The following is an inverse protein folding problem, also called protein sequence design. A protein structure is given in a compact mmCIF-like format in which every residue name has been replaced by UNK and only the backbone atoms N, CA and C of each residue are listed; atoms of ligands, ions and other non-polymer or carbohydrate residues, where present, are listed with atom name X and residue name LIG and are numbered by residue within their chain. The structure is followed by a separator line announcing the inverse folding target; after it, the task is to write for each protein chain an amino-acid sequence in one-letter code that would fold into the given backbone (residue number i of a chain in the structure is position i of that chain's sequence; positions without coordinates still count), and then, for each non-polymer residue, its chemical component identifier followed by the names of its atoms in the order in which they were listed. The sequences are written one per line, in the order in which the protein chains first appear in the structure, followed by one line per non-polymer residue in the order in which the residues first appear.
data_IF_862280056487
#
_entry.id   IF_862280056487
#
_cell.length_a   1.000
_cell.length_b   1.000
_cell.length_c   1.000
_cell.angle_alpha   90.00
_cell.angle_beta   90.00
_cell.angle_gamma   90.00
#
_symmetry.space_group_name_H-M   'P 1'
#
loop_
_entity.id
_entity.type
_entity.pdbx_description
1 polymer ?
#
# COMPACT_ATOMS: atom_id res chain seq x y z
N UNK A 1 -4.04 16.25 -7.19
CA UNK A 1 -4.36 14.54 -7.77
C UNK A 1 -3.48 13.79 -7.92
N UNK A 2 -3.19 12.28 -7.37
CA UNK A 2 -2.04 11.52 -7.64
C UNK A 2 -1.66 11.85 -8.94
N UNK A 3 0.01 11.59 -8.50
CA UNK A 3 0.97 11.04 -9.80
C UNK A 3 1.75 10.07 -9.62
N UNK A 4 1.53 9.49 -11.04
CA UNK A 4 2.37 7.93 -10.67
C UNK A 4 3.69 8.19 -11.43
N UNK A 5 4.59 6.84 -11.13
CA UNK A 5 6.00 6.66 -11.58
C UNK A 5 6.03 5.11 -11.66
N UNK A 6 6.63 5.00 -12.74
CA UNK A 6 7.04 3.54 -12.95
C UNK A 6 8.01 2.89 -12.15
N UNK A 7 9.11 3.86 -11.42
CA UNK A 7 10.36 3.54 -10.68
C UNK A 7 10.14 4.89 -9.40
N UNK A 8 11.53 4.67 -8.58
CA UNK A 8 11.57 6.19 -7.49
C UNK A 8 12.31 6.77 -8.19
N UNK A 9 12.20 7.84 -8.63
CA UNK A 9 13.17 8.96 -9.39
C UNK A 9 14.20 9.05 -7.96
N UNK A 10 15.16 10.33 -8.31
CA UNK A 10 15.87 10.98 -7.45
C UNK A 10 15.20 11.89 -6.20
N UNK A 11 14.13 12.93 -7.30
CA UNK A 11 13.66 13.56 -5.80
C UNK A 11 12.61 12.99 -5.01
N UNK A 12 11.81 12.01 -5.34
CA UNK A 12 11.13 11.17 -4.47
C UNK A 12 12.30 10.15 -3.73
N UNK A 13 13.33 9.55 -3.89
CA UNK A 13 14.11 8.66 -3.56
C UNK A 13 14.68 10.06 -1.80
N UNK A 14 15.39 11.16 -2.82
CA UNK A 14 15.53 12.11 -1.12
C UNK A 14 15.08 12.56 -0.32
N UNK A 15 13.23 12.48 -0.86
CA UNK A 15 12.03 13.10 -0.63
C UNK A 15 11.81 11.64 0.61
N UNK A 16 11.50 10.77 0.51
CA UNK A 16 11.31 9.54 1.06
C UNK A 16 12.59 9.42 2.59
N UNK A 17 13.67 9.25 2.16
CA UNK A 17 14.60 9.27 3.25
C UNK A 17 14.22 10.49 4.24
N UNK A 18 14.10 11.84 3.58
CA UNK A 18 13.71 12.49 4.86
C UNK A 18 12.82 12.66 5.82
N UNK A 19 11.82 11.63 5.60
CA UNK A 19 10.37 11.49 6.61
C UNK A 19 11.00 10.66 7.88
N UNK A 20 10.59 10.98 9.08
CA UNK A 20 10.76 10.50 10.46
C UNK A 20 10.48 9.21 10.54
N UNK A 21 9.32 8.86 9.84
CA UNK A 21 8.36 7.51 9.81
C UNK A 21 8.08 6.90 8.77
N UNK A 22 7.64 6.02 8.02
CA UNK A 22 7.21 5.01 7.38
C UNK A 22 6.28 4.13 7.90
N UNK A 23 5.04 4.26 7.07
CA UNK A 23 4.37 2.74 7.22
C UNK A 23 4.18 1.51 6.40
N UNK A 24 3.83 0.65 7.13
CA UNK A 24 3.90 -0.93 6.34
C UNK A 24 2.52 -1.16 6.32
N UNK A 25 1.79 -1.54 5.37
CA UNK A 25 1.17 -2.16 4.74
C UNK A 25 1.29 -3.60 4.33
N UNK A 26 0.60 -5.22 4.78
CA UNK A 26 0.31 -5.89 4.34
C UNK A 26 -1.20 -6.84 4.95
N UNK A 27 -1.27 -8.17 3.89
CA UNK A 27 -2.77 -8.83 3.62
C UNK A 27 -2.30 -10.14 3.02
N UNK A 28 -2.79 -10.88 4.44
CA UNK A 28 -3.07 -12.24 3.48
C UNK A 28 -3.52 -12.52 2.44
N UNK A 29 -3.55 -13.98 1.77
CA UNK A 29 -4.16 -13.96 0.93
C UNK A 29 -5.98 -14.70 0.94
N UNK A 30 -6.12 -14.85 2.60
CA UNK A 30 -7.16 -15.33 3.10
C UNK A 30 -7.40 -14.74 4.80
N UNK A 31 -8.58 -14.21 5.07
CA UNK A 31 -8.15 -13.54 6.46
C UNK A 31 -9.02 -12.48 6.81
N UNK A 32 -9.20 -11.99 7.85
CA UNK A 32 -10.18 -11.11 8.55
C UNK A 32 -9.64 -9.60 8.81
N UNK A 33 -8.24 -10.04 9.33
CA UNK A 33 -7.37 -8.23 9.21
C UNK A 33 -6.17 -8.25 8.22
N UNK A 34 -5.80 -7.14 7.92
CA UNK A 34 -5.39 -6.36 7.14
C UNK A 34 -3.92 -5.78 8.49
N UNK A 35 -3.20 -5.68 8.19
CA UNK A 35 -1.59 -5.62 8.95
C UNK A 35 -1.64 -3.92 8.56
N UNK A 36 -1.05 -3.17 9.26
CA UNK A 36 -0.71 -1.86 9.29
C UNK A 36 0.23 -1.53 10.09
N UNK A 37 1.39 -1.31 9.96
CA UNK A 37 2.30 -0.97 10.93
C UNK A 37 3.52 0.54 10.61
N UNK A 38 3.43 1.15 11.97
CA UNK A 38 4.50 2.61 11.71
C UNK A 38 5.66 1.76 11.64
N UNK A 39 6.93 2.40 11.39
CA UNK A 39 8.11 2.30 11.95
C UNK A 39 8.98 3.44 11.57
N UNK A 40 9.88 4.05 12.72
CA UNK A 40 10.43 4.70 13.27
C UNK A 40 11.92 4.59 12.43
N UNK A 41 12.72 5.27 12.86
CA UNK A 41 14.22 5.21 12.72
C UNK A 41 14.39 5.39 11.41
N UNK A 42 14.33 5.87 10.07
CA UNK A 42 14.68 5.24 8.72
C UNK A 42 16.27 5.40 8.82
N UNK A 43 16.39 6.41 9.08
CA UNK A 43 18.01 6.30 9.14
C UNK A 43 18.71 5.15 8.95
N UNK A 44 18.51 4.41 10.37
CA UNK A 44 19.33 3.40 11.30
C UNK A 44 18.25 1.98 10.21
N UNK A 45 17.16 2.04 9.34
CA UNK A 45 16.44 0.92 9.27
C UNK A 45 16.31 1.11 7.91
N UNK A 46 15.80 1.71 6.80
CA UNK A 46 15.06 1.66 5.65
C UNK A 46 16.76 2.48 4.96
N UNK A 47 16.32 1.99 3.43
CA UNK A 47 17.46 1.82 2.40
C UNK A 47 16.61 1.74 1.29
N UNK A 48 17.08 2.79 -0.14
CA UNK A 48 16.57 2.38 -1.26
C UNK A 48 17.86 2.26 -1.95
N UNK A 49 17.75 1.15 -2.67
CA UNK A 49 18.97 0.56 -3.24
C UNK A 49 18.99 0.73 -5.04
N UNK A 50 18.30 0.96 -5.35
CA UNK A 50 18.13 1.92 -6.79
C UNK A 50 16.21 2.04 -7.43
N UNK A 51 16.14 2.28 -8.61
CA UNK A 51 14.84 3.10 -8.78
C UNK A 51 14.02 2.05 -8.79
N UNK A 52 13.96 0.88 -8.38
CA UNK A 52 12.94 0.00 -8.17
C UNK A 52 13.39 -1.16 -7.00
N UNK A 53 14.24 -0.61 -6.22
CA UNK A 53 14.77 -1.81 -5.15
C UNK A 53 14.94 -1.09 -4.19
N UNK A 54 14.27 -1.74 -2.75
CA UNK A 54 14.57 -0.94 -1.42
C UNK A 54 14.59 -1.86 -0.43
N UNK A 55 14.83 -1.15 0.83
CA UNK A 55 14.81 -2.20 1.93
C UNK A 55 14.74 -2.11 3.07
N UNK A 56 14.30 -2.28 4.10
CA UNK A 56 14.51 -2.84 5.33
C UNK A 56 14.51 -3.20 6.39
N UNK A 57 15.14 -2.74 7.84
CA UNK A 57 15.82 -3.87 8.52
C UNK A 57 14.30 -3.85 9.55
N UNK A 58 13.84 -5.44 10.13
CA UNK A 58 12.96 -5.77 10.66
C UNK A 58 13.64 -6.30 11.86
N UNK A 59 13.21 -5.35 13.06
CA UNK A 59 13.82 -5.72 13.99
C UNK A 59 12.88 -6.60 15.42
N UNK A 60 13.49 -6.74 16.41
CA UNK A 60 12.38 -7.81 16.95
C UNK A 60 11.31 -7.12 17.85
N UNK A 61 10.29 -7.32 17.52
CA UNK A 61 9.11 -6.29 18.36
C UNK A 61 8.02 -7.34 18.36
N UNK A 62 6.42 -7.12 18.86
CA UNK A 62 5.61 -7.59 19.39
C UNK A 62 4.76 -8.98 18.36
N UNK A 63 4.99 -8.78 17.02
CA UNK A 63 4.53 -9.75 16.36
C UNK A 63 5.25 -9.76 15.18
N UNK A 64 5.31 -10.57 13.91
CA UNK A 64 5.74 -10.55 12.71
C UNK A 64 4.97 -11.03 11.44
N UNK A 65 3.42 -10.04 11.36
CA UNK A 65 2.54 -10.22 10.53
C UNK A 65 3.13 -9.75 9.12
N UNK A 66 3.61 -8.79 9.25
CA UNK A 66 4.67 -8.86 7.63
C UNK A 66 5.04 -9.83 7.18
N UNK A 67 6.16 -10.34 7.90
CA UNK A 67 6.72 -11.69 7.12
C UNK A 67 5.84 -13.31 7.27
N UNK A 68 5.04 -12.97 7.69
CA UNK A 68 3.90 -14.20 7.34
C UNK A 68 3.57 -13.71 6.47
N UNK A 69 2.97 -12.96 5.67
CA UNK A 69 1.94 -12.25 4.39
C UNK A 69 2.84 -12.33 3.34
N UNK A 70 4.33 -11.53 3.51
CA UNK A 70 5.18 -11.58 2.68
C UNK A 70 5.28 -13.04 2.15
N UNK A 71 5.85 -14.04 3.29
CA UNK A 71 5.96 -15.69 2.82
C UNK A 71 4.94 -16.25 2.05
N UNK A 72 4.01 -15.82 2.31
CA UNK A 72 2.10 -16.26 1.57
C UNK A 72 2.09 -15.78 0.32
N UNK A 73 1.91 -14.55 0.55
CA UNK A 73 1.92 -13.70 -1.34
C UNK A 73 2.99 -12.82 -1.45
N UNK A 74 3.51 -12.68 -0.95
CA UNK A 74 4.73 -11.02 -1.23
C UNK A 74 3.93 -9.65 -1.28
N UNK A 75 2.53 -9.28 -1.29
CA UNK A 75 1.92 -8.24 -0.99
C UNK A 75 2.52 -7.21 -0.78
N UNK A 76 3.13 -5.97 -0.39
CA UNK A 76 3.38 -5.56 0.49
C UNK A 76 3.45 -3.99 0.07
N UNK A 77 3.07 -2.63 0.38
CA UNK A 77 2.77 -1.06 0.37
C UNK A 77 3.66 -0.50 1.19
N UNK A 78 4.63 0.25 0.77
CA UNK A 78 4.98 1.63 1.97
C UNK A 78 4.95 2.62 1.48
N UNK A 79 4.46 3.48 2.51
CA UNK A 79 3.89 5.20 2.76
C UNK A 79 5.13 5.45 3.56
N UNK A 80 5.39 7.10 2.94
CA UNK A 80 6.02 8.11 3.64
C UNK A 80 4.88 9.15 3.44
N UNK A 81 4.75 9.61 4.56
CA UNK A 81 3.97 11.18 4.57
C UNK A 81 4.51 12.41 5.66
N UNK A 82 4.21 13.79 5.28
CA UNK A 82 4.84 14.67 5.84
C UNK A 82 4.27 15.16 6.70
N UNK A 83 4.93 15.51 8.06
CA UNK A 83 4.18 16.00 8.94
C UNK A 83 4.54 17.72 9.03
N UNK A 84 5.54 18.08 7.99
CA UNK A 84 5.93 19.15 8.09
C UNK A 84 5.11 20.32 7.34
N UNK A 85 5.68 21.69 7.03
CA UNK A 85 4.61 22.64 6.16
C UNK A 85 4.11 22.22 5.03
N UNK A 86 4.93 21.40 4.06
CA UNK A 86 4.68 21.08 3.31
C UNK A 86 3.77 19.33 2.74
N UNK A 87 2.80 19.70 2.53
CA UNK A 87 1.91 18.29 2.82
C UNK A 87 2.12 17.19 1.38
N UNK A 88 2.45 16.06 1.60
CA UNK A 88 2.67 14.75 0.63
C UNK A 88 2.47 13.30 1.13
N UNK A 89 2.01 12.92 0.42
CA UNK A 89 2.05 11.17 0.91
C UNK A 89 2.47 10.96 -0.41
N UNK A 90 3.52 9.78 -0.37
CA UNK A 90 4.66 9.22 -1.20
C UNK A 90 4.05 7.44 -0.88
N UNK A 91 3.68 6.50 -1.95
CA UNK A 91 3.72 5.22 -2.08
C UNK A 91 4.80 4.42 -2.95
N UNK A 92 5.17 3.26 -2.26
CA UNK A 92 5.73 2.29 -2.99
C UNK A 92 4.90 0.96 -3.19
N UNK A 93 4.21 0.47 -4.53
CA UNK A 93 3.52 -0.37 -4.04
C UNK A 93 4.96 -1.53 -4.74
N UNK A 94 5.04 -2.28 -3.92
CA UNK A 94 5.63 -3.48 -4.16
C UNK A 94 5.70 -4.86 -3.95
N UNK A 95 6.45 -5.89 -4.24
CA UNK A 95 6.00 -7.25 -3.56
C UNK A 95 7.30 -7.40 -2.67
N UNK A 96 7.74 -8.02 -1.96
CA UNK A 96 8.60 -8.43 -0.79
C UNK A 96 8.79 -9.55 -0.68
N UNK A 97 10.31 -9.62 -0.15
CA UNK A 97 10.77 -11.13 0.33
C UNK A 97 11.62 -11.09 1.72
N UNK A 98 11.49 -11.90 2.47
CA UNK A 98 12.18 -11.98 3.49
C UNK A 98 13.94 -12.44 3.29
N UNK A 99 14.73 -12.07 4.20
CA UNK A 99 16.01 -12.23 4.06
C UNK A 99 16.23 -12.34 6.17
N UNK A 100 16.41 -13.69 6.49
CA UNK A 100 16.32 -14.13 8.19
C UNK A 100 17.73 -13.67 8.57
N UNK A 101 18.42 -12.88 9.48
CA UNK A 101 19.33 -12.88 10.05
C UNK A 101 20.51 -14.00 9.95
N UNK A 102 20.06 -15.21 9.89
CA UNK A 102 20.85 -16.59 9.70
C UNK A 102 20.62 -16.92 8.29
N UNK A 103 20.57 -16.44 7.38
CA UNK A 103 20.47 -16.36 6.14
C UNK A 103 22.41 -15.67 5.19
N UNK A 104 22.62 -16.43 4.76
CA UNK A 104 24.17 -16.43 4.38
C UNK A 104 24.40 -14.89 3.46
N UNK A 105 22.81 -14.61 2.92
CA UNK A 105 22.66 -13.34 1.80
C UNK A 105 22.33 -12.08 2.79
N UNK A 106 22.31 -12.21 4.53
CA UNK A 106 22.25 -10.94 5.07
C UNK A 106 22.83 -10.12 5.29
N UNK A 107 24.06 -10.69 6.26
CA UNK A 107 25.25 -9.74 5.53
C UNK A 107 26.02 -9.07 4.58
N UNK A 108 25.58 -9.73 3.57
CA UNK A 108 26.01 -8.86 2.29
C UNK A 108 24.84 -7.96 2.05
N UNK A 109 23.62 -8.42 2.06
CA UNK A 109 22.68 -7.35 2.24
C UNK A 109 22.61 -5.96 3.27
N UNK A 110 23.00 -6.29 4.17
CA UNK A 110 23.55 -4.80 5.14
C UNK A 110 24.13 -4.38 4.79
N UNK A 111 25.53 -4.65 4.10
CA UNK A 111 26.82 -3.63 3.37
C UNK A 111 26.00 -2.75 2.14
N UNK A 112 25.27 -3.44 1.20
CA UNK A 112 24.55 -3.02 0.51
C UNK A 112 23.33 -1.36 0.95
N UNK A 113 22.66 -2.07 2.16
CA UNK A 113 22.13 -1.30 2.64
C UNK A 113 22.77 0.19 3.29
N UNK A 114 24.28 0.05 3.46
CA UNK A 114 25.30 1.13 3.65
C UNK A 114 25.43 0.84 5.09
N UNK A 115 25.58 -0.46 5.49
CA UNK A 115 25.30 -0.87 7.34
C UNK A 115 24.73 0.13 8.26
N UNK A 116 23.50 0.09 7.53
CA UNK A 116 22.66 0.40 8.56
C UNK A 116 22.03 -1.00 9.90
N UNK A 117 22.17 -0.17 11.25
CA UNK A 117 22.24 -1.95 12.05
C UNK A 117 21.16 -1.03 13.25
N UNK A 118 20.15 -1.74 13.32
CA UNK A 118 19.33 -1.50 14.16
C UNK A 118 19.40 -2.86 15.79
N UNK A 119 19.76 -2.34 16.61
CA UNK A 119 19.85 -3.72 17.94
C UNK A 119 18.43 -4.31 17.78
N UNK A 120 19.10 -5.67 17.66
CA UNK A 120 17.61 -6.76 17.32
C UNK A 120 17.00 -7.03 16.51
N UNK A 121 17.65 -6.88 15.37
CA UNK A 121 17.33 -7.11 13.84
C UNK A 121 17.28 -8.91 13.75
N UNK A 122 16.00 -8.79 13.17
CA UNK A 122 15.59 -10.34 12.72
C UNK A 122 15.69 -10.49 11.61
N UNK A 123 15.24 -9.62 10.66
CA UNK A 123 15.31 -9.94 8.80
C UNK A 123 15.41 -8.49 8.70
N UNK A 124 16.20 -8.86 7.16
CA UNK A 124 16.09 -7.64 6.00
C UNK A 124 14.47 -7.73 5.23
N UNK A 125 13.59 -7.05 5.02
CA UNK A 125 12.43 -7.01 4.06
C UNK A 125 13.24 -5.96 3.11
N UNK A 126 12.91 -7.31 1.84
CA UNK A 126 13.52 -6.68 0.73
C UNK A 126 12.14 -5.91 -0.18
N UNK A 127 12.48 -5.22 -0.95
CA UNK A 127 11.05 -4.83 -1.67
C UNK A 127 11.43 -4.45 -2.98
N UNK A 128 10.84 -4.87 -4.09
CA UNK A 128 10.84 -4.53 -5.36
C UNK A 128 9.60 -4.12 -5.86
N UNK A 129 9.64 -2.97 -5.90
CA UNK A 129 9.32 -1.54 -6.26
C UNK A 129 8.43 -1.90 -8.06
N UNK A 130 7.40 -1.78 -8.45
CA UNK A 130 6.73 -1.47 -9.76
C UNK A 130 6.07 -1.13 -10.22
N UNK A 131 5.81 0.13 -8.96
CA UNK A 131 4.68 1.46 -9.04
C UNK A 131 5.48 2.53 -7.77
N UNK A 132 5.48 3.57 -8.29
CA UNK A 132 5.05 4.68 -7.12
C UNK A 132 3.72 5.66 -7.36
N UNK A 133 3.19 6.44 -6.19
CA UNK A 133 2.44 7.24 -5.89
C UNK A 133 2.86 8.53 -5.28
N UNK A 134 2.93 9.84 -5.66
CA UNK A 134 2.29 10.57 -4.45
C UNK A 134 1.03 11.24 -4.99
N UNK A 135 0.81 11.66 -3.77
CA UNK A 135 -0.48 12.29 -3.22
C UNK A 135 -0.39 13.32 -2.49
N UNK A 136 -1.57 14.40 -2.15
CA UNK A 136 -1.72 16.13 -2.10
C UNK A 136 -1.50 16.06 -0.70
N UNK A 137 -1.91 14.76 0.48
CA UNK A 137 -1.79 14.66 1.59
C UNK A 137 -2.54 16.02 2.82
N UNK A 138 -3.23 16.50 1.48
CA UNK A 138 -3.95 17.92 2.37
C UNK A 138 -4.97 17.44 3.53
N UNK A 139 -4.82 16.46 4.08
CA UNK A 139 -5.86 16.37 5.30
C UNK A 139 -5.08 15.98 6.59
N UNK A 140 -3.71 15.77 6.07
CA UNK A 140 -2.48 15.00 7.17
C UNK A 140 -1.95 16.29 7.86
N UNK A 141 -1.90 16.24 8.95
CA UNK A 141 -2.28 17.15 10.07
C UNK A 141 -0.41 17.27 9.86
N UNK A 142 -0.11 18.70 10.52
CA UNK A 142 1.34 19.30 10.64
C UNK A 142 1.64 18.96 11.83
N UNK A 143 2.70 18.55 12.35
CA UNK A 143 3.88 19.17 13.82
C UNK A 143 3.77 19.99 13.98
N UNK A 144 3.53 20.63 15.33
CA UNK A 144 3.15 21.74 15.63
C UNK A 144 3.86 22.00 17.08
N UNK A 145 4.60 22.91 17.56
CA UNK A 145 4.21 23.05 19.02
C UNK A 145 3.55 24.12 19.46
N UNK A 146 2.68 24.03 20.74
CA UNK A 146 1.95 24.68 21.83
C UNK A 146 2.71 24.85 22.63
N UNK A 147 2.46 26.06 23.60
CA UNK A 147 2.99 26.01 24.92
C UNK A 147 1.92 25.60 25.61
N UNK A 148 2.66 25.31 26.69
CA UNK A 148 1.75 24.07 28.05
C UNK A 148 1.18 26.09 28.84
N UNK A 149 -0.33 25.79 28.96
CA UNK A 149 -0.99 26.88 29.88
C UNK A 149 -0.04 26.85 31.31
N UNK A 150 0.20 25.83 31.65
CA UNK A 150 0.76 25.57 32.88
C UNK A 150 2.05 25.99 33.38
N UNK A 151 3.15 25.42 32.85
CA UNK A 151 4.19 25.07 32.53
C UNK A 151 4.94 26.51 31.90
N UNK A 152 4.19 27.07 30.85
CA UNK A 152 5.01 27.45 29.48
C UNK A 152 6.35 26.63 28.77
N UNK A 153 6.13 25.70 28.71
CA UNK A 153 6.98 24.55 28.11
C UNK A 153 6.47 24.55 26.87
N UNK A 154 7.67 24.13 25.30
CA UNK A 154 7.04 23.59 24.41
C UNK A 154 6.02 22.17 24.14
N UNK A 155 5.20 22.19 23.57
CA UNK A 155 4.12 20.67 23.98
C UNK A 155 4.12 20.64 22.41
N UNK A 156 4.81 19.06 21.95
CA UNK A 156 4.02 19.02 20.61
C UNK A 156 2.94 18.49 20.54
N UNK A 157 2.04 18.93 19.12
CA UNK A 157 0.81 18.30 18.77
C UNK A 157 0.64 18.33 17.00
N UNK A 158 -0.62 17.53 17.00
CA UNK A 158 -0.74 17.64 15.49
C UNK A 158 -2.05 18.87 15.20
N UNK A 159 -1.26 19.91 14.25
CA UNK A 159 -2.18 21.10 14.19
C UNK A 159 -2.73 20.40 12.55
N UNK A 160 -4.06 20.46 12.63
CA UNK A 160 -4.86 20.22 11.57
C UNK A 160 -4.33 21.24 10.40
N UNK A 161 -4.07 20.85 8.98
CA UNK A 161 -4.47 22.03 7.86
C UNK A 161 -5.71 22.33 7.25
N UNK A 162 -5.75 23.31 7.04
CA UNK A 162 -7.23 24.02 6.53
C UNK A 162 -7.04 23.57 4.50
N UNK A 163 -6.14 22.87 4.20
CA UNK A 163 -6.07 22.99 2.73
C UNK A 163 -6.93 22.16 1.98
N UNK A 164 -7.34 21.31 2.45
CA UNK A 164 -8.49 20.23 2.01
C UNK A 164 -9.74 20.91 2.12
N UNK A 165 -9.87 21.87 2.78
CA UNK A 165 -11.43 22.49 3.37
C UNK A 165 -11.14 23.46 2.17
N UNK A 166 -10.33 23.99 1.63
CA UNK A 166 -9.91 25.18 1.09
C UNK A 166 -9.75 24.71 -0.33
N UNK A 167 -9.88 24.11 -0.96
CA UNK A 167 -9.45 22.83 -2.26
C UNK A 167 -10.76 22.30 -2.54
N UNK A 168 -11.54 21.68 -1.63
CA UNK A 168 -12.89 21.31 -1.51
C UNK A 168 -13.81 23.03 -1.68
N UNK A 169 -13.77 23.77 -1.50
CA UNK A 169 -14.96 25.02 -1.43
C UNK A 169 -14.72 25.73 -2.40
N UNK A 170 -13.02 25.77 -3.40
CA UNK A 170 -12.85 26.17 -5.05
C UNK A 170 -13.02 25.38 -5.28
N UNK A 171 -13.43 23.98 -5.48
CA UNK A 171 -13.71 23.18 -6.35
C UNK A 171 -15.42 22.71 -6.83
N UNK A 172 -15.73 23.54 -5.84
CA UNK A 172 -17.27 23.44 -5.31
C UNK A 172 -17.86 24.53 -6.13
N UNK A 173 -17.14 25.94 -5.78
CA UNK A 173 -16.96 27.14 -6.56
C UNK A 173 -17.09 27.35 -8.24
N UNK A 174 -16.52 26.49 -8.49
CA UNK A 174 -16.30 26.10 -9.92
C UNK A 174 -16.93 25.47 -10.21
N UNK A 175 -18.16 24.39 -9.78
CA UNK A 175 -18.45 23.63 -10.39
C UNK A 175 -18.26 22.48 -10.77
N UNK A 176 -16.66 22.48 -10.62
CA UNK A 176 -16.36 20.92 -10.77
C UNK A 176 -16.16 19.94 -10.63
N UNK A 177 -16.93 19.69 -8.48
CA UNK A 177 -17.08 18.57 -7.97
C UNK A 177 -17.30 17.02 -8.74
N UNK A 178 -18.27 16.99 -9.59
CA UNK A 178 -19.09 15.84 -10.09
C UNK A 178 -18.08 15.64 -11.35
N UNK A 179 -17.80 16.22 -11.81
CA UNK A 179 -16.49 15.96 -12.48
C UNK A 179 -15.07 15.25 -12.20
N UNK A 180 -14.82 16.01 -11.33
CA UNK A 180 -13.95 15.62 -10.30
C UNK A 180 -13.73 13.99 -9.91
N UNK A 181 -14.98 13.60 -9.18
CA UNK A 181 -15.33 12.58 -8.45
C UNK A 181 -15.59 11.75 -9.78
N UNK A 182 -16.36 11.71 -11.00
CA UNK A 182 -15.90 11.48 -12.53
C UNK A 182 -14.71 10.48 -12.90
N UNK A 183 -13.79 11.36 -13.14
CA UNK A 183 -12.69 11.33 -13.13
C UNK A 183 -11.42 10.64 -12.30
N UNK A 184 -11.89 10.61 -10.86
CA UNK A 184 -10.66 9.97 -9.66
C UNK A 184 -11.37 9.16 -8.96
N UNK A 185 -12.67 9.21 -9.03
CA UNK A 185 -13.51 8.57 -8.41
C UNK A 185 -14.71 7.36 -8.47
N UNK A 186 -14.51 7.10 -9.37
CA UNK A 186 -15.43 5.96 -10.15
C UNK A 186 -14.45 4.71 -10.33
N UNK A 187 -13.66 4.43 -10.15
CA UNK A 187 -12.55 3.59 -9.65
C UNK A 187 -11.62 3.23 -8.90
N UNK A 188 -10.57 1.98 -8.61
CA UNK A 188 -9.99 1.97 -8.04
C UNK A 188 -8.80 1.52 -8.65
N UNK A 189 -7.38 1.54 -8.27
CA UNK A 189 -6.19 1.62 -8.97
C UNK A 189 -5.83 -0.29 -9.53
N UNK A 190 -6.57 -1.47 -8.99
CA UNK A 190 -7.38 -2.60 -9.46
C UNK A 190 -8.77 -2.65 -10.00
N UNK A 191 -8.97 -1.52 -10.85
CA UNK A 191 -10.34 -1.39 -11.55
C UNK A 191 -11.45 -2.05 -10.70
N UNK A 192 -11.59 -2.16 -9.22
CA UNK A 192 -12.53 -2.24 -8.61
C UNK A 192 -13.68 -0.89 -8.78
N UNK A 193 -14.90 -1.17 -9.40
CA UNK A 193 -16.16 0.19 -8.81
C UNK A 193 -15.65 0.51 -7.80
N UNK A 194 -15.80 2.19 -7.93
CA UNK A 194 -15.95 2.99 -6.84
C UNK A 194 -16.79 3.44 -6.74
N UNK A 195 -17.51 5.17 -6.86
CA UNK A 195 -18.43 5.86 -6.07
C UNK A 195 -19.83 5.22 -7.10
N UNK A 196 -20.57 5.38 -6.60
CA UNK A 196 -22.06 4.92 -7.45
C UNK A 196 -22.37 6.01 -8.45
N UNK A 197 -22.63 7.47 -7.73
CA UNK A 197 -22.61 8.71 -8.21
C UNK A 197 -21.99 9.37 -9.94
N UNK A 198 -19.98 8.79 -9.32
CA UNK A 198 -19.57 8.55 -10.36
C UNK A 198 -18.62 7.89 -11.26
N UNK A 199 -19.79 6.99 -11.57
CA UNK A 199 -19.82 5.31 -12.34
C UNK A 199 -20.69 6.08 -13.51
N UNK A 200 -21.94 6.80 -12.73
CA UNK A 200 -23.15 7.06 -13.27
C UNK A 200 -23.20 8.36 -14.38
N UNK A 201 -22.22 9.49 -13.48
CA UNK A 201 -21.77 10.32 -14.13
C UNK A 201 -20.59 10.24 -15.46
N UNK A 202 -20.11 8.85 -15.41
CA UNK A 202 -19.54 8.61 -16.27
C UNK A 202 -19.70 7.75 -17.20
N UNK A 203 -21.47 7.57 -17.25
CA UNK A 203 -22.24 6.96 -18.50
C UNK A 203 -22.32 5.13 -17.83
N UNK A 204 -21.39 4.93 -16.85
CA UNK A 204 -21.64 3.45 -16.25
C UNK A 204 -22.88 2.83 -15.87
N UNK A 205 -23.41 1.88 -15.74
CA UNK A 205 -24.57 1.10 -14.97
C UNK A 205 -23.96 0.88 -13.50
N UNK A 206 -24.77 1.43 -12.25
CA UNK A 206 -24.49 0.70 -11.21
C UNK A 206 -24.86 -0.54 -11.27
N UNK A 207 -25.61 -1.28 -11.87
CA UNK A 207 -25.88 -2.87 -11.53
C UNK A 207 -24.51 -3.89 -11.98
N UNK A 208 -24.22 -3.19 -13.18
CA UNK A 208 -22.74 -3.72 -13.49
C UNK A 208 -21.74 -3.86 -12.67
N UNK A 209 -21.78 -2.57 -11.96
CA UNK A 209 -20.39 -2.57 -10.70
C UNK A 209 -20.51 -3.55 -9.60
N UNK A 210 -22.00 -3.61 -9.04
CA UNK A 210 -22.44 -4.55 -7.71
C UNK A 210 -22.55 -6.01 -8.66
N UNK A 211 -22.49 -6.70 -10.33
CA UNK A 211 -22.20 -7.93 -10.63
C UNK A 211 -20.94 -8.03 -10.80
N UNK A 212 -19.93 -6.87 -10.88
CA UNK A 212 -18.65 -7.08 -11.20
C UNK A 212 -17.64 -7.43 -10.02
N UNK A 213 -18.92 -6.92 -8.71
CA UNK A 213 -17.95 -6.88 -7.03
C UNK A 213 -18.32 -7.96 -6.52
N UNK A 214 -19.83 -8.39 -6.63
CA UNK A 214 -20.01 -9.74 -6.46
C UNK A 214 -18.97 -10.98 -7.12
N UNK A 215 -18.66 -10.90 -8.42
CA UNK A 215 -17.93 -11.61 -8.89
C UNK A 215 -17.03 -12.03 -8.17
N UNK A 216 -15.76 -10.78 -7.98
CA UNK A 216 -14.78 -10.31 -7.97
C UNK A 216 -14.45 -11.12 -6.34
N UNK A 217 -15.85 -11.30 -5.58
CA UNK A 217 -15.84 -11.45 -4.07
C UNK A 217 -15.88 -12.90 -4.30
N UNK A 218 -16.54 -14.05 -4.91
CA UNK A 218 -16.68 -14.97 -5.18
C UNK A 218 -15.79 -15.96 -6.31
N UNK A 219 -14.73 -14.75 -6.26
CA UNK A 219 -13.89 -15.15 -7.50
C UNK A 219 -13.55 -16.81 -7.48
N UNK A 220 -13.09 -17.44 -6.51
CA UNK A 220 -12.13 -18.66 -6.04
C UNK A 220 -13.34 -19.23 -6.21
N UNK A 221 -14.57 -18.83 -5.08
CA UNK A 221 -15.79 -19.94 -5.42
C UNK A 221 -15.88 -20.46 -6.87
N UNK A 222 -16.13 -19.52 -7.75
CA UNK A 222 -16.33 -19.86 -8.89
C UNK A 222 -15.40 -20.56 -9.62
N UNK A 223 -13.89 -20.12 -9.34
CA UNK A 223 -12.81 -20.83 -10.15
C UNK A 223 -13.04 -22.69 -9.23
N UNK A 224 -13.20 -22.74 -8.24
CA UNK A 224 -13.24 -23.94 -7.76
C UNK A 224 -14.61 -25.00 -8.16
N UNK A 225 -15.69 -24.31 -9.02
CA UNK A 225 -16.70 -24.85 -9.33
C UNK A 225 -16.04 -24.80 -10.64
N UNK A 226 -15.81 -24.44 -11.41
CA UNK A 226 -15.58 -24.49 -12.62
C UNK A 226 -14.37 -25.90 -12.96
N UNK A 227 -13.30 -25.70 -12.29
CA UNK A 227 -12.31 -26.86 -12.24
C UNK A 227 -13.31 -28.39 -11.27
N UNK A 228 -13.83 -27.99 -10.71
CA UNK A 228 -14.42 -29.27 -10.33
C UNK A 228 -15.21 -29.94 -11.40
N UNK A 229 -16.41 -29.27 -12.30
CA UNK A 229 -16.82 -29.31 -13.46
C UNK A 229 -16.04 -30.03 -14.61
N UNK A 230 -15.05 -29.36 -14.92
CA UNK A 230 -14.06 -29.46 -15.82
C UNK A 230 -13.72 -31.00 -15.82
N UNK A 231 -12.90 -31.57 -14.11
CA UNK A 231 -12.57 -32.88 -13.72
C UNK A 231 -13.67 -33.54 -14.27
N UNK A 232 -15.09 -33.69 -13.58
CA UNK A 232 -15.93 -34.40 -13.67
C UNK A 232 -16.24 -34.42 -15.47
N UNK A 233 -16.69 -33.82 -16.13
CA UNK A 233 -16.36 -33.71 -17.63
C UNK A 233 -14.86 -34.74 -18.07
N UNK A 234 -13.77 -34.47 -17.78
CA UNK A 234 -12.84 -35.44 -17.96
C UNK A 234 -12.85 -36.68 -17.46
N UNK A 235 -13.49 -36.56 -16.62
CA UNK A 235 -13.31 -38.13 -15.62
C UNK A 235 -14.55 -39.03 -16.46
N UNK A 236 -15.59 -38.61 -16.89
CA UNK A 236 -17.06 -38.73 -17.96
C UNK A 236 -16.46 -39.31 -19.11
N UNK A 237 -15.17 -38.09 -19.65
CA UNK A 237 -15.19 -38.57 -20.96
C UNK A 237 -14.31 -39.75 -20.48
N UNK A 238 -13.71 -40.14 -20.06
CA UNK A 238 -12.39 -40.94 -19.94
C UNK A 238 -13.40 -42.76 -19.18
N UNK A 239 -14.11 -42.44 -18.90
CA UNK A 239 -14.45 -43.62 -18.47
C UNK A 239 -15.97 -44.38 -19.74
N UNK A 240 -16.58 -43.12 -20.42
CA UNK A 240 -17.18 -43.51 -21.66
C UNK A 240 -15.82 -44.00 -22.49
N UNK A 241 -15.05 -43.56 -22.74
CA UNK A 241 -13.70 -44.12 -23.86
C UNK A 241 -13.16 -45.46 -23.39
N UNK A 242 -12.94 -46.08 -22.09
CA UNK A 242 -12.70 -46.84 -21.69
C UNK A 242 -13.97 -48.05 -21.70
N UNK A 243 -15.38 -48.02 -22.45
CA UNK A 243 -16.30 -48.67 -22.57
C UNK A 243 -17.13 -48.88 -21.09
N UNK A 244 -16.79 -47.93 -20.17
CA UNK A 244 -18.03 -48.04 -18.72
C UNK A 244 -19.12 -47.00 -19.26
N UNK A 245 -20.05 -47.21 -20.02
CA UNK A 245 -21.75 -46.80 -19.87
C UNK A 245 -22.42 -46.64 -18.41
#
# INVERSE_FOLDING_TARGET
MPKFYPSITPDLHDWALRQSIFFVASAPLRGKHINLSPKGLPDASFAILGPNEAAYIDATGSGNETICHLRENGRITILFCSFDAAPRILRFFCTGSVIEWDQPEFATYLERMGNKSVIGARAIIRLDVFKVQTSCGFGVPQLALKLDPETHEPKPYLKDRETLGHFASKTVEKGKLRSYQREWNASSLDGLPGLWSAIRDDGGYVWVGRARNWLRRHEEEIEVVKTSLLCLFFAMTVLRWMGYD
#
